data_IF_342524560871
#
_entry.id   IF_342524560871
#
_cell.length_a   1.000
_cell.length_b   1.000
_cell.length_c   1.000
_cell.angle_alpha   90.00
_cell.angle_beta   90.00
_cell.angle_gamma   90.00
#
_symmetry.space_group_name_H-M   'P 1'
#
loop_
_entity.id
_entity.type
_entity.pdbx_description
1 polymer ?
#
# COMPACT_ATOMS: atom_id res chain seq x y z
N UNK A 1 -11.68 -2.02 -11.47
CA UNK A 1 -10.83 -2.54 -11.49
C UNK A 1 -9.74 -2.49 -12.81
N UNK A 2 -10.10 -1.02 -13.19
CA UNK A 2 -9.09 -0.50 -14.95
C UNK A 2 -7.98 -0.80 -14.66
N UNK A 3 -7.27 -0.48 -13.85
CA UNK A 3 -5.66 -0.81 -14.50
C UNK A 3 -5.52 -2.68 -14.10
N UNK A 4 -6.30 -3.44 -13.55
CA UNK A 4 -5.70 -4.60 -13.75
C UNK A 4 -6.84 -5.22 -14.82
N UNK A 5 -7.46 -4.48 -15.08
CA UNK A 5 -8.03 -5.03 -16.99
C UNK A 5 -7.69 -4.41 -18.19
N UNK A 6 -7.21 -3.34 -18.16
CA UNK A 6 -6.15 -2.50 -18.75
C UNK A 6 -5.39 -2.82 -19.71
N UNK A 7 -4.32 -3.22 -18.63
CA UNK A 7 -2.93 -3.88 -18.84
C UNK A 7 -2.78 -5.04 -19.39
N UNK A 8 -1.90 -5.21 -20.27
CA UNK A 8 -1.58 -6.72 -20.73
C UNK A 8 -0.49 -7.48 -19.78
N UNK A 9 0.49 -6.56 -19.14
CA UNK A 9 1.06 -7.09 -18.29
C UNK A 9 0.22 -7.04 -16.71
N UNK A 10 0.59 -8.04 -15.89
CA UNK A 10 -0.08 -8.13 -14.63
C UNK A 10 0.50 -6.62 -13.97
N UNK A 11 -1.11 -6.50 -13.12
CA UNK A 11 -0.93 -5.48 -12.23
C UNK A 11 -0.85 -5.64 -11.19
N UNK A 12 0.30 -5.52 -10.30
CA UNK A 12 0.47 -5.12 -9.06
C UNK A 12 -0.24 -4.25 -7.96
N UNK A 13 -1.27 -4.57 -7.26
CA UNK A 13 -1.98 -3.50 -6.37
C UNK A 13 -1.04 -3.95 -5.17
N UNK A 14 -0.10 -2.50 -4.54
CA UNK A 14 0.33 -2.60 -3.09
C UNK A 14 -0.61 -1.69 -2.11
N UNK A 15 -0.50 -2.29 -1.21
CA UNK A 15 -0.83 -1.03 0.07
C UNK A 15 -0.36 -0.69 1.16
N UNK A 16 0.17 0.16 1.40
CA UNK A 16 0.97 0.83 2.45
C UNK A 16 0.10 1.23 3.89
N UNK A 17 0.17 0.73 4.73
CA UNK A 17 -0.46 1.02 6.02
C UNK A 17 0.60 0.97 7.22
N UNK A 18 0.10 1.96 8.36
CA UNK A 18 0.93 2.47 9.63
C UNK A 18 -0.39 2.35 10.45
N UNK A 19 0.09 2.00 11.40
CA UNK A 19 -0.70 2.19 13.00
C UNK A 19 -0.87 3.98 12.84
N UNK A 20 -1.84 4.03 13.85
CA UNK A 20 -2.36 5.72 14.70
C UNK A 20 -1.11 5.94 15.28
N UNK A 21 -0.80 5.29 15.78
CA UNK A 21 0.63 5.17 16.99
C UNK A 21 1.89 5.72 15.86
N UNK A 22 1.90 4.79 15.11
CA UNK A 22 3.48 5.23 14.30
C UNK A 22 3.33 6.44 13.38
N UNK A 23 1.73 6.52 12.64
CA UNK A 23 1.82 8.20 12.22
C UNK A 23 1.97 9.59 13.16
N UNK A 24 1.26 8.88 14.04
CA UNK A 24 1.40 9.92 15.41
C UNK A 24 2.58 10.60 16.46
N UNK A 25 3.58 9.30 16.12
CA UNK A 25 5.11 9.21 16.46
C UNK A 25 5.50 10.16 15.40
N UNK A 26 5.37 10.18 14.33
CA UNK A 26 5.75 11.00 12.79
C UNK A 26 5.09 12.30 12.82
N UNK A 27 4.60 12.46 13.60
CA UNK A 27 3.97 14.15 13.51
C UNK A 27 2.75 13.86 12.84
N UNK A 28 2.07 13.01 12.47
CA UNK A 28 0.48 13.29 11.65
C UNK A 28 -0.41 13.34 13.00
N UNK A 29 -1.33 14.37 12.84
CA UNK A 29 -2.05 14.92 13.40
C UNK A 29 -3.53 14.41 12.56
N UNK A 30 -4.50 14.11 13.34
CA UNK A 30 -5.62 13.97 12.16
C UNK A 30 -6.31 15.35 12.12
N UNK A 31 -6.53 15.39 10.69
CA UNK A 31 -7.20 17.19 10.38
C UNK A 31 -8.51 16.58 9.64
N UNK A 32 -9.78 17.38 10.92
CA UNK A 32 -10.83 17.00 10.33
C UNK A 32 -11.17 17.91 8.42
N UNK A 33 -11.81 16.72 7.83
CA UNK A 33 -11.88 16.87 6.55
C UNK A 33 -10.59 17.09 5.31
N UNK A 34 -10.13 16.89 5.80
CA UNK A 34 -8.53 15.98 4.67
C UNK A 34 -8.44 15.15 5.44
N UNK A 35 -8.15 14.53 6.30
CA UNK A 35 -8.32 12.63 6.79
C UNK A 35 -9.23 12.08 6.56
N UNK A 36 -10.82 12.77 6.64
CA UNK A 36 -11.93 11.94 6.47
C UNK A 36 -12.42 12.30 5.01
N UNK A 37 -12.15 12.78 4.10
CA UNK A 37 -11.76 12.83 2.99
C UNK A 37 -12.12 11.92 1.77
N UNK A 38 -13.05 11.89 1.15
CA UNK A 38 -13.01 10.40 0.45
C UNK A 38 -11.66 10.73 -0.56
N UNK A 39 -11.32 11.77 -0.54
CA UNK A 39 -9.41 11.58 -1.40
C UNK A 39 -8.89 10.55 -1.03
N UNK A 40 -9.08 10.74 0.81
CA UNK A 40 -8.03 9.75 1.72
C UNK A 40 -8.36 8.31 1.60
N UNK A 41 -9.75 8.17 1.98
CA UNK A 41 -10.50 7.36 2.12
C UNK A 41 -11.21 6.33 0.42
N UNK A 42 -10.58 6.52 -0.05
CA UNK A 42 -11.52 6.08 -1.31
C UNK A 42 -10.49 4.85 -1.61
N UNK A 43 -10.05 4.23 -1.01
CA UNK A 43 -9.67 2.74 -1.10
C UNK A 43 -9.52 1.97 0.22
N UNK A 44 -10.66 2.76 1.33
CA UNK A 44 -10.34 1.74 2.45
C UNK A 44 -11.60 0.38 2.39
N UNK A 45 -12.42 0.53 1.60
CA UNK A 45 -13.42 -0.73 0.84
C UNK A 45 -12.83 -1.37 -0.09
N UNK A 46 -11.85 -1.73 -0.33
CA UNK A 46 -10.72 -2.13 -0.98
C UNK A 46 -10.21 -3.12 -0.66
N UNK A 47 -10.54 -4.40 -0.57
CA UNK A 47 -9.87 -5.38 -0.32
C UNK A 47 -9.05 -6.36 -0.78
N UNK A 48 -8.97 -6.07 -2.18
CA UNK A 48 -8.14 -7.23 -3.14
C UNK A 48 -6.83 -6.55 -2.95
N UNK A 49 -5.18 -6.73 -2.59
CA UNK A 49 -4.31 -6.12 -2.14
C UNK A 49 -3.46 -7.51 -3.13
N UNK A 50 -2.31 -7.35 -3.91
CA UNK A 50 -1.65 -8.09 -3.92
C UNK A 50 -0.33 -8.23 -3.00
N UNK A 51 -0.13 -7.00 -2.94
CA UNK A 51 0.89 -6.71 -1.21
C UNK A 51 -0.19 -5.88 -0.39
N UNK A 52 0.22 -5.98 1.25
CA UNK A 52 -0.18 -5.03 2.27
C UNK A 52 1.23 -4.67 3.11
N UNK A 53 1.82 -3.49 2.59
CA UNK A 53 3.23 -3.41 3.54
C UNK A 53 2.85 -2.67 4.80
N UNK A 54 3.38 -3.09 5.78
CA UNK A 54 3.20 -2.47 7.53
C UNK A 54 4.46 -1.92 7.07
N UNK A 55 4.54 -0.06 7.39
CA UNK A 55 5.26 0.76 8.01
C UNK A 55 5.26 1.15 9.95
N UNK A 56 5.24 0.12 10.28
CA UNK A 56 5.47 0.22 11.61
C UNK A 56 6.42 0.24 12.52
N UNK A 57 6.44 1.16 13.35
CA UNK A 57 8.08 0.77 13.88
C UNK A 57 8.65 -0.51 14.54
N UNK A 58 9.62 -1.25 14.16
CA UNK A 58 9.82 -2.26 14.11
C UNK A 58 9.23 -3.66 13.47
N UNK A 59 8.45 -3.14 12.42
CA UNK A 59 8.33 -4.21 11.14
C UNK A 59 10.02 -3.67 9.98
N UNK A 60 10.20 -5.18 9.20
CA UNK A 60 11.01 -5.44 8.71
C UNK A 60 10.74 -4.78 7.27
N UNK A 61 10.56 -3.37 6.62
CA UNK A 61 10.44 -2.83 6.21
C UNK A 61 11.13 -3.56 4.48
N UNK A 62 11.81 -3.63 4.92
CA UNK A 62 13.10 -4.19 3.82
C UNK A 62 12.73 -5.31 3.25
N UNK A 63 12.54 -6.20 3.88
CA UNK A 63 12.38 -7.96 3.86
C UNK A 63 11.00 -7.54 3.14
N UNK A 64 10.02 -6.73 3.51
CA UNK A 64 9.03 -7.02 2.62
C UNK A 64 8.88 -6.22 1.03
N UNK A 65 9.80 -5.37 1.40
CA UNK A 65 10.10 -4.56 -0.13
C UNK A 65 10.60 -5.41 -1.15
N UNK A 66 11.55 -6.35 -0.46
CA UNK A 66 12.08 -7.39 -1.26
C UNK A 66 10.80 -8.53 -1.90
N UNK A 67 10.49 -8.69 -0.84
CA UNK A 67 9.20 -9.63 -1.15
C UNK A 67 8.31 -8.92 -2.39
N UNK A 68 7.88 -7.69 -2.92
CA UNK A 68 7.66 -7.27 -3.74
C UNK A 68 8.91 -7.35 -5.30
N UNK A 69 9.56 -6.69 -4.94
CA UNK A 69 10.56 -6.63 -5.97
C UNK A 69 10.87 -8.48 -6.73
N UNK A 70 11.20 -9.58 -6.01
CA UNK A 70 11.14 -10.81 -6.29
C UNK A 70 9.71 -11.18 -7.24
N UNK A 71 8.35 -10.50 -7.25
CA UNK A 71 7.06 -10.72 -7.59
C UNK A 71 7.28 -9.90 -8.70
N UNK A 72 7.56 -8.85 -8.83
CA UNK A 72 7.90 -7.79 -10.05
C UNK A 72 9.29 -8.72 -11.08
N UNK A 73 10.22 -9.16 -10.83
CA UNK A 73 11.07 -9.84 -10.95
C UNK A 73 10.64 -10.64 -11.90
N UNK A 74 10.26 -12.03 -11.22
CA UNK A 74 8.89 -13.40 -11.47
C UNK A 74 8.09 -12.98 -12.61
N UNK A 75 7.31 -11.95 -12.47
CA UNK A 75 6.02 -11.31 -13.32
C UNK A 75 6.50 -10.47 -14.51
N UNK A 76 7.94 -9.97 -14.78
CA UNK A 76 8.51 -9.39 -15.33
C UNK A 76 9.98 -9.15 -16.56
N UNK A 77 9.74 -10.74 -15.90
CA UNK A 77 11.01 -11.70 -16.79
C UNK A 77 10.72 -11.85 -17.63
N UNK A 78 10.39 -11.68 -18.84
CA UNK A 78 10.82 -12.28 -20.24
C UNK A 78 11.95 -13.11 -20.47
#
# INVERSE_FOLDING_TARGET
DFFRESFPCPTLAVRVRATEATRRNRGWVHTPGIDDATTECGLDHVTKWDFVLANDDGDDLEAQLQAVLRAIHERCSL
#
